data_IF_696452169280
#
_entry.id   IF_696452169280
#
_cell.length_a   1.000
_cell.length_b   1.000
_cell.length_c   1.000
_cell.angle_alpha   90.00
_cell.angle_beta   90.00
_cell.angle_gamma   90.00
#
_symmetry.space_group_name_H-M   'P 1'
#
loop_
_entity.id
_entity.type
_entity.pdbx_description
1 polymer ?
#
# COMPACT_ATOMS: atom_id res chain seq x y z
N UNK A 1 9.11 -6.56 -12.52
CA UNK A 1 8.94 -6.88 -13.94
C UNK A 1 9.63 -8.23 -13.81
N UNK A 2 8.87 -8.83 -14.84
CA UNK A 2 10.12 -10.74 -15.27
C UNK A 2 10.32 -10.18 -16.95
N UNK A 3 11.58 -10.99 -17.24
CA UNK A 3 11.92 -10.82 -18.77
C UNK A 3 11.00 -12.44 -19.42
N UNK A 4 10.55 -12.91 -18.66
CA UNK A 4 9.95 -14.30 -18.85
C UNK A 4 8.80 -14.79 -18.22
N UNK A 5 7.91 -14.85 -18.71
CA UNK A 5 6.87 -14.68 -18.49
C UNK A 5 6.25 -16.42 -17.80
N UNK A 6 6.79 -17.05 -18.93
CA UNK A 6 6.52 -18.50 -18.59
C UNK A 6 7.15 -19.27 -17.52
N UNK A 7 8.53 -18.63 -17.23
CA UNK A 7 9.10 -19.50 -15.98
C UNK A 7 8.85 -19.03 -14.75
N UNK A 8 8.40 -17.73 -14.71
CA UNK A 8 7.98 -16.83 -13.94
C UNK A 8 6.06 -17.19 -13.36
N UNK A 9 5.21 -17.76 -14.23
CA UNK A 9 4.31 -18.32 -14.12
C UNK A 9 4.49 -20.13 -13.52
N UNK A 10 5.32 -20.77 -13.97
CA UNK A 10 5.44 -21.91 -13.27
C UNK A 10 6.47 -21.38 -11.78
N UNK A 11 7.05 -21.21 -11.58
CA UNK A 11 7.80 -20.60 -10.37
C UNK A 11 6.87 -20.22 -9.39
N UNK A 12 5.96 -19.40 -9.55
CA UNK A 12 4.85 -18.82 -8.59
C UNK A 12 3.86 -19.88 -8.22
N UNK A 13 3.22 -21.15 -9.53
CA UNK A 13 2.40 -22.32 -9.76
C UNK A 13 3.48 -23.36 -8.34
N UNK A 14 4.42 -23.52 -8.26
CA UNK A 14 5.20 -24.08 -7.70
C UNK A 14 5.43 -23.94 -6.14
N UNK A 15 5.65 -22.68 -5.65
CA UNK A 15 5.17 -21.96 -4.49
C UNK A 15 3.97 -22.27 -3.54
N UNK A 16 3.10 -21.89 -4.48
CA UNK A 16 1.89 -22.11 -3.99
C UNK A 16 1.38 -23.69 -3.54
N UNK A 17 1.78 -24.67 -4.94
CA UNK A 17 1.61 -26.10 -4.19
C UNK A 17 2.25 -26.27 -3.44
N UNK A 18 3.82 -25.87 -3.00
CA UNK A 18 4.75 -26.32 -2.31
C UNK A 18 4.02 -26.19 -0.69
N UNK A 19 3.52 -25.01 -0.55
CA UNK A 19 2.71 -24.77 0.53
C UNK A 19 1.31 -25.05 0.87
N UNK A 20 0.74 -25.79 -0.20
CA UNK A 20 -0.80 -26.52 0.14
C UNK A 20 -1.76 -25.75 -0.39
N UNK A 21 -1.45 -24.65 -1.09
CA UNK A 21 -2.15 -23.76 -2.24
C UNK A 21 -2.54 -23.98 -3.47
N UNK A 22 -3.01 -23.26 -3.98
CA UNK A 22 -3.10 -23.16 -5.38
C UNK A 22 -2.90 -22.05 -6.05
N UNK A 23 -2.52 -21.44 -7.32
CA UNK A 23 -2.84 -20.30 -8.49
C UNK A 23 -3.78 -20.25 -8.69
N UNK A 24 -4.47 -19.70 -9.03
CA UNK A 24 -6.28 -19.69 -9.08
C UNK A 24 -6.00 -18.71 -10.64
N UNK A 25 -6.98 -18.46 -11.50
CA UNK A 25 -7.55 -17.88 -12.76
C UNK A 25 -7.20 -16.44 -12.42
N UNK A 26 -6.92 -15.63 -13.71
CA UNK A 26 -6.81 -14.48 -13.95
C UNK A 26 -8.30 -13.88 -12.83
N UNK A 27 -8.08 -13.03 -11.82
CA UNK A 27 -9.13 -12.15 -11.52
C UNK A 27 -9.97 -13.15 -10.56
N UNK A 28 -9.90 -14.34 -9.80
CA UNK A 28 -10.13 -15.25 -9.38
C UNK A 28 -10.80 -14.69 -7.73
N UNK A 29 -9.46 -13.90 -7.08
CA UNK A 29 -9.59 -12.99 -5.58
C UNK A 29 -9.75 -11.30 -5.94
N UNK A 30 -9.83 -11.15 -7.21
CA UNK A 30 -9.45 -9.48 -7.60
C UNK A 30 -10.49 -8.52 -7.08
N UNK A 31 -11.66 -8.81 -6.46
CA UNK A 31 -12.41 -8.45 -6.18
C UNK A 31 -12.64 -8.09 -4.90
N UNK A 32 -11.52 -8.58 -4.00
CA UNK A 32 -11.62 -8.28 -2.43
C UNK A 32 -10.46 -7.40 -2.26
N UNK A 33 -9.90 -7.12 -3.35
CA UNK A 33 -8.71 -5.83 -3.59
C UNK A 33 -9.20 -4.41 -4.07
N UNK A 34 -9.11 -3.68 -3.15
CA UNK A 34 -8.90 -2.21 -4.02
C UNK A 34 -7.23 -1.18 -4.63
N UNK A 35 -7.79 -1.07 -5.74
CA UNK A 35 -6.34 -0.25 -5.94
C UNK A 35 -6.29 1.00 -5.53
N UNK A 36 -5.62 1.64 -4.49
CA UNK A 36 -5.07 2.47 -4.00
C UNK A 36 -3.62 3.10 -3.68
N UNK A 37 -3.17 4.54 -3.34
CA UNK A 37 -2.05 5.21 -3.23
C UNK A 37 -1.80 5.21 -1.83
N UNK A 38 -0.76 4.12 -1.47
CA UNK A 38 -0.36 4.02 0.01
C UNK A 38 1.23 4.89 0.18
N UNK A 39 0.95 5.88 0.93
CA UNK A 39 2.23 6.96 1.56
C UNK A 39 2.57 6.05 2.85
N UNK A 40 3.85 5.85 3.64
CA UNK A 40 3.93 5.58 4.87
C UNK A 40 5.54 6.38 4.85
N UNK A 41 5.45 7.01 6.34
CA UNK A 41 6.17 7.64 7.21
C UNK A 41 6.25 7.06 8.22
N UNK A 42 7.82 7.10 8.76
CA UNK A 42 8.27 6.80 9.99
C UNK A 42 7.64 7.82 11.32
N UNK A 43 7.20 6.81 12.31
CA UNK A 43 6.34 7.68 13.78
C UNK A 43 6.95 8.59 13.98
N UNK A 44 8.62 8.29 14.19
CA UNK A 44 9.45 8.60 15.08
C UNK A 44 9.98 10.43 14.44
N UNK A 45 9.63 11.27 15.52
CA UNK A 45 9.24 12.64 14.89
C UNK A 45 8.54 13.43 14.46
N UNK A 46 7.38 12.59 14.50
CA UNK A 46 5.65 12.93 13.49
C UNK A 46 5.03 12.54 14.64
N UNK A 47 4.08 13.75 14.88
CA UNK A 47 3.02 13.78 15.88
C UNK A 47 1.84 12.43 14.90
N UNK A 48 1.50 12.10 15.47
CA UNK A 48 0.09 11.20 14.61
C UNK A 48 -1.38 12.27 14.48
N UNK A 49 -1.47 12.86 15.60
CA UNK A 49 -2.76 14.03 15.47
C UNK A 49 -2.62 15.01 14.28
N UNK A 50 -1.41 15.29 13.89
CA UNK A 50 -0.82 16.76 12.90
C UNK A 50 -1.03 15.99 11.61
N UNK A 51 -0.52 14.76 11.44
CA UNK A 51 -0.54 13.68 10.24
C UNK A 51 -2.03 13.66 9.96
N UNK A 52 -2.57 13.00 10.98
CA UNK A 52 -4.64 12.77 10.81
C UNK A 52 -5.06 13.54 10.40
N UNK A 53 -4.82 14.70 11.05
CA UNK A 53 -5.97 16.37 10.57
C UNK A 53 -5.40 17.02 9.06
N UNK A 54 -3.87 16.28 9.16
CA UNK A 54 -3.97 16.95 7.63
C UNK A 54 -4.32 16.14 6.31
N UNK A 55 -4.25 14.48 6.66
CA UNK A 55 -4.87 13.72 5.86
C UNK A 55 -6.50 13.95 5.89
N UNK A 56 -7.02 14.31 6.55
CA UNK A 56 -8.97 14.68 6.48
C UNK A 56 -9.00 16.02 5.36
N UNK A 57 -7.59 17.20 6.00
CA UNK A 57 -7.26 17.96 4.62
C UNK A 57 -7.18 18.13 3.67
N UNK A 58 -6.71 16.57 2.93
CA UNK A 58 -6.18 16.67 1.86
C UNK A 58 -7.43 15.32 1.39
N UNK A 59 -8.68 15.24 2.18
CA UNK A 59 -9.78 13.75 1.79
C UNK A 59 -9.19 12.57 1.20
N UNK A 60 -7.94 12.28 1.95
CA UNK A 60 -7.47 10.85 2.02
C UNK A 60 -8.28 9.82 2.84
N UNK A 61 -7.70 8.48 1.88
CA UNK A 61 -8.97 7.68 2.13
C UNK A 61 -8.78 6.96 3.61
N UNK A 62 -7.81 6.97 4.45
CA UNK A 62 -7.65 6.33 5.74
C UNK A 62 -6.34 6.86 5.92
N UNK A 63 -5.98 7.11 7.36
CA UNK A 63 -4.75 7.21 8.13
C UNK A 63 -4.51 6.61 9.68
N UNK A 64 -3.22 5.32 9.36
CA UNK A 64 -3.30 4.53 10.78
C UNK A 64 -1.78 4.27 10.74
N UNK A 65 -2.11 4.04 12.64
CA UNK A 65 -0.75 3.90 13.24
C UNK A 65 -0.37 2.97 13.23
N UNK A 66 0.92 2.39 12.88
CA UNK A 66 1.03 0.56 13.09
C UNK A 66 2.36 1.29 14.44
N UNK A 67 1.43 0.27 15.33
CA UNK A 67 2.32 0.98 16.86
C UNK A 67 3.73 -0.11 16.57
N UNK A 68 3.50 -1.32 15.66
CA UNK A 68 4.46 -2.38 16.03
C UNK A 68 6.04 -2.23 15.17
N UNK A 69 5.33 -1.49 14.20
CA UNK A 69 6.76 -1.00 13.00
C UNK A 69 6.72 0.38 13.34
N UNK A 70 6.25 1.14 14.03
CA UNK A 70 6.46 2.41 14.02
C UNK A 70 6.47 3.17 13.32
N UNK A 71 5.48 2.82 12.66
CA UNK A 71 4.84 3.30 11.06
C UNK A 71 3.62 4.17 11.06
N UNK A 72 3.46 5.24 10.31
CA UNK A 72 2.28 5.81 9.98
C UNK A 72 2.18 5.52 8.30
N UNK A 73 0.56 5.55 8.30
CA UNK A 73 0.19 4.77 7.09
C UNK A 73 -1.07 5.62 6.18
N UNK A 74 -0.56 6.28 5.36
CA UNK A 74 -1.87 6.86 4.14
C UNK A 74 -1.94 6.33 3.68
N UNK A 75 -3.57 5.86 2.98
CA UNK A 75 -3.99 5.31 2.14
C UNK A 75 -5.37 6.79 1.04
N UNK A 76 -4.78 6.41 0.42
CA UNK A 76 -5.44 7.18 -0.88
C UNK A 76 -6.09 6.87 -2.31
N UNK A 77 -6.95 8.17 -2.64
CA UNK A 77 -7.01 7.23 -4.06
C UNK A 77 -5.88 7.06 -5.32
N UNK A 78 -5.86 6.24 -6.19
CA UNK A 78 -4.73 6.15 -6.94
C UNK A 78 -4.21 7.16 -7.73
N UNK A 79 -5.58 8.47 -8.29
CA UNK A 79 -5.44 9.48 -8.83
C UNK A 79 -5.02 10.62 -7.73
N UNK A 80 -4.75 10.79 -6.89
CA UNK A 80 -4.76 11.69 -5.88
C UNK A 80 -3.20 11.50 -5.16
N UNK A 81 -2.56 10.25 -5.50
CA UNK A 81 -1.43 10.12 -5.40
C UNK A 81 -0.42 10.69 -5.34
N UNK A 82 -0.43 11.28 -6.22
CA UNK A 82 1.07 12.39 -6.31
C UNK A 82 0.73 13.42 -5.77
N UNK A 83 -0.32 14.14 -5.60
CA UNK A 83 -0.96 15.47 -4.92
C UNK A 83 -0.90 15.56 -3.33
N UNK A 84 -1.03 14.09 -2.91
CA UNK A 84 -1.21 13.89 -1.38
C UNK A 84 0.45 13.67 -0.99
N UNK A 85 1.01 13.02 -1.92
CA UNK A 85 2.40 12.39 -1.67
C UNK A 85 3.63 14.10 -1.59
N UNK A 86 2.89 15.47 -2.62
CA UNK A 86 3.87 16.23 -2.72
C UNK A 86 3.24 16.83 -1.06
N UNK A 87 2.53 16.67 -0.89
CA UNK A 87 1.77 17.61 0.29
C UNK A 87 2.53 17.16 1.30
N UNK A 88 2.38 16.08 1.59
CA UNK A 88 2.43 15.21 2.60
C UNK A 88 4.24 15.08 2.96
N UNK A 89 5.13 15.52 1.67
CA UNK A 89 6.25 15.67 2.00
C UNK A 89 6.81 17.30 1.99
N UNK A 90 5.84 17.93 1.50
CA UNK A 90 6.50 19.43 2.11
C UNK A 90 6.31 19.95 3.28
N UNK A 91 5.13 18.97 4.34
CA UNK A 91 5.25 19.33 5.55
C UNK A 91 5.79 18.22 6.56
N UNK A 92 5.75 17.05 5.96
CA UNK A 92 6.66 16.37 7.03
C UNK A 92 7.79 15.70 6.68
N UNK A 93 8.33 16.04 5.32
CA UNK A 93 9.53 15.11 4.63
C UNK A 93 10.98 16.26 4.84
#
# INVERSE_FOLDING_TARGET
MTNNRNRTASEIRYIFSRKGGNLGETGCVSYLFDHVGLIVYKAEGINFEDLFNYGIELEVLNVEENNKEELYVITCGVKDFGRVRDAFYTKFG
#
